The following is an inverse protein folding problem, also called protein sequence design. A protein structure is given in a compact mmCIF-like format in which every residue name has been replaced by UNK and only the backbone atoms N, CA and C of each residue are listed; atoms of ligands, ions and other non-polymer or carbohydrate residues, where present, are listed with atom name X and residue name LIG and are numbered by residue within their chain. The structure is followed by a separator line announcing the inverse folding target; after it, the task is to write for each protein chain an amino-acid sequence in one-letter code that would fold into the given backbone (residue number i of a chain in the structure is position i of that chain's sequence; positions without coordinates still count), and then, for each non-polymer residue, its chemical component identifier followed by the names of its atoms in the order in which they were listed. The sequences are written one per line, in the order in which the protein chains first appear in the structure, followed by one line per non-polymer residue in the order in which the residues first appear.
data_IF_172013981094
#
_entry.id   IF_172013981094
#
_cell.length_a   1.000
_cell.length_b   1.000
_cell.length_c   1.000
_cell.angle_alpha   90.00
_cell.angle_beta   90.00
_cell.angle_gamma   90.00
#
_symmetry.space_group_name_H-M   'P 1'
#
loop_
_entity.id
_entity.type
_entity.pdbx_description
1 polymer ?
#
# COMPACT_ATOMS: atom_id res chain seq x y z
N UNK A 1 -19.85 -51.20 -14.98
CA UNK A 1 -19.85 -50.40 -15.75
C UNK A 1 -20.65 -48.95 -14.85
N UNK A 2 -21.50 -49.08 -14.26
CA UNK A 2 -21.73 -48.03 -13.02
C UNK A 2 -21.09 -47.50 -12.19
N UNK A 3 -19.56 -47.89 -11.99
CA UNK A 3 -18.49 -47.62 -11.24
C UNK A 3 -17.44 -46.83 -11.93
N UNK A 4 -17.30 -47.09 -13.01
CA UNK A 4 -16.52 -46.31 -14.03
C UNK A 4 -17.14 -44.93 -14.53
N UNK A 5 -18.21 -44.67 -14.53
CA UNK A 5 -19.32 -43.59 -15.07
C UNK A 5 -19.26 -42.26 -13.42
N UNK A 6 -19.40 -43.11 -12.41
CA UNK A 6 -19.16 -42.25 -10.73
C UNK A 6 -17.32 -41.68 -11.11
N UNK A 7 -16.17 -42.59 -11.52
CA UNK A 7 -15.09 -42.15 -11.52
C UNK A 7 -15.10 -41.35 -12.49
N UNK A 8 -15.73 -41.30 -13.76
CA UNK A 8 -15.42 -40.16 -14.72
C UNK A 8 -15.89 -38.59 -14.29
N UNK A 9 -17.49 -39.11 -13.73
CA UNK A 9 -18.14 -37.77 -12.82
C UNK A 9 -17.07 -37.23 -11.84
N UNK A 10 -16.12 -37.97 -11.34
CA UNK A 10 -15.30 -37.19 -10.15
C UNK A 10 -14.86 -36.76 -10.62
N UNK A 11 -13.78 -37.21 -11.72
CA UNK A 11 -12.63 -36.48 -12.48
C UNK A 11 -12.94 -35.14 -13.18
N UNK A 12 -13.97 -35.37 -13.58
CA UNK A 12 -14.53 -33.95 -14.01
C UNK A 12 -15.15 -32.80 -12.89
N UNK A 13 -15.22 -33.19 -11.68
CA UNK A 13 -15.31 -32.02 -11.00
C UNK A 13 -14.24 -31.77 -10.16
N UNK A 14 -13.17 -32.69 -10.30
CA UNK A 14 -11.75 -32.02 -9.82
C UNK A 14 -11.50 -31.37 -11.36
N UNK A 15 -11.25 -31.11 -11.97
CA UNK A 15 -10.73 -29.67 -12.79
C UNK A 15 -11.13 -28.93 -13.22
N UNK A 16 -12.36 -28.69 -12.52
CA UNK A 16 -13.06 -27.04 -12.53
C UNK A 16 -12.72 -25.94 -11.49
N UNK A 17 -11.75 -26.54 -10.35
CA UNK A 17 -10.78 -25.51 -9.57
C UNK A 17 -9.43 -24.78 -9.74
N UNK A 18 -9.36 -24.38 -11.46
CA UNK A 18 -8.17 -23.90 -11.30
C UNK A 18 -9.22 -22.23 -11.45
N UNK A 19 -8.91 -21.56 -10.59
CA UNK A 19 -9.69 -20.36 -10.08
C UNK A 19 -8.60 -19.90 -10.78
N UNK A 20 -8.58 -18.93 -12.45
CA UNK A 20 -7.77 -18.19 -12.51
C UNK A 20 -7.87 -16.62 -12.19
N UNK A 21 -6.67 -16.42 -11.63
CA UNK A 21 -6.16 -15.40 -10.86
C UNK A 21 -4.90 -14.78 -12.22
N UNK A 22 -5.35 -13.19 -11.92
CA UNK A 22 -4.51 -12.72 -12.27
C UNK A 22 -4.12 -11.46 -11.80
N UNK A 23 -2.23 -11.76 -11.64
CA UNK A 23 -1.58 -10.60 -10.43
C UNK A 23 -0.93 -10.15 -11.61
N UNK A 24 -1.19 -8.92 -11.05
CA UNK A 24 -0.22 -7.16 -11.21
C UNK A 24 0.15 -7.32 -9.60
N UNK A 25 1.91 -6.20 -10.45
CA UNK A 25 2.80 -5.84 -9.39
C UNK A 25 3.02 -4.72 -9.50
N UNK A 26 3.10 -4.14 -8.63
CA UNK A 26 3.22 -2.18 -8.28
C UNK A 26 4.81 -1.66 -7.79
N UNK A 27 5.15 -0.91 -8.24
CA UNK A 27 6.46 -0.05 -7.37
C UNK A 27 6.23 1.28 -7.60
N UNK A 28 6.52 1.30 -6.21
CA UNK A 28 6.46 2.86 -5.25
C UNK A 28 7.56 3.60 -5.05
N UNK A 29 7.66 4.57 -5.58
CA UNK A 29 8.43 5.81 -5.48
C UNK A 29 8.18 6.96 -4.43
N UNK A 30 9.14 7.24 -4.14
CA UNK A 30 9.04 8.92 -3.44
C UNK A 30 9.10 9.99 -4.52
N UNK A 31 8.10 10.91 -4.54
CA UNK A 31 7.98 12.32 -5.45
C UNK A 31 9.38 13.15 -4.85
N UNK A 32 9.46 13.48 -3.45
CA UNK A 32 10.73 14.03 -3.49
C UNK A 32 12.13 13.46 -3.16
N UNK A 33 13.25 13.85 -3.59
CA UNK A 33 14.31 13.78 -3.48
C UNK A 33 15.18 13.91 -2.26
N UNK A 34 14.64 13.99 -1.12
CA UNK A 34 14.57 13.37 0.61
C UNK A 34 14.75 11.99 0.83
N UNK A 35 13.59 11.57 0.32
CA UNK A 35 12.97 10.44 0.30
C UNK A 35 13.94 9.46 -0.29
N UNK A 36 14.78 8.49 0.46
CA UNK A 36 15.97 7.42 -0.21
C UNK A 36 15.29 6.16 -0.31
N UNK A 37 16.46 5.44 -0.79
CA UNK A 37 15.59 3.66 0.04
C UNK A 37 16.95 3.37 0.34
N UNK A 38 16.79 2.70 1.22
CA UNK A 38 17.25 1.65 2.16
C UNK A 38 17.83 0.27 1.70
N UNK A 39 18.97 -0.31 2.30
CA UNK A 39 19.06 -1.79 2.18
C UNK A 39 17.65 -3.04 1.85
N UNK A 40 16.93 -2.66 2.13
CA UNK A 40 15.87 -3.49 2.03
C UNK A 40 14.24 -3.07 0.85
N UNK A 41 14.88 -1.47 0.60
CA UNK A 41 14.37 -1.01 -0.22
C UNK A 41 12.80 -0.13 0.38
N UNK A 42 13.11 -0.48 1.28
CA UNK A 42 12.10 0.92 2.20
C UNK A 42 12.49 2.00 1.49
N UNK A 43 11.18 3.01 1.44
CA UNK A 43 11.24 4.41 1.19
C UNK A 43 11.48 5.06 2.49
N UNK A 44 12.87 6.14 2.65
CA UNK A 44 13.31 6.64 4.16
C UNK A 44 13.00 8.07 4.04
N UNK A 45 12.58 8.78 5.22
CA UNK A 45 12.82 9.97 4.97
C UNK A 45 13.57 10.26 6.59
N UNK A 46 15.38 10.57 5.99
CA UNK A 46 16.12 10.37 7.31
C UNK A 46 16.35 11.92 7.93
N UNK A 47 16.26 12.03 9.23
CA UNK A 47 16.68 13.04 10.06
C UNK A 47 17.68 13.17 11.07
N UNK A 48 17.95 13.75 12.15
CA UNK A 48 18.59 13.92 13.15
C UNK A 48 18.01 13.87 14.12
N UNK A 49 16.94 13.62 14.22
CA UNK A 49 15.75 13.08 15.50
C UNK A 49 15.22 12.31 15.56
N UNK A 50 14.52 11.89 13.96
CA UNK A 50 13.22 10.67 14.15
C UNK A 50 13.37 9.79 12.28
N UNK A 51 13.95 8.77 12.04
CA UNK A 51 13.84 8.26 10.98
C UNK A 51 11.60 8.30 10.72
N UNK A 52 11.52 8.24 9.16
CA UNK A 52 10.26 7.93 9.04
C UNK A 52 10.27 6.56 7.81
N UNK A 53 9.76 5.60 7.86
CA UNK A 53 9.91 4.35 6.88
C UNK A 53 9.08 4.16 6.34
N UNK A 54 9.09 3.66 4.89
CA UNK A 54 7.48 3.28 4.66
C UNK A 54 7.97 1.74 3.98
N UNK A 55 6.89 0.85 3.73
CA UNK A 55 6.84 -0.04 3.26
C UNK A 55 5.40 -1.01 2.84
N UNK A 56 5.12 -1.03 1.38
CA UNK A 56 4.52 -1.27 1.13
C UNK A 56 4.29 -2.94 0.70
N UNK A 57 5.63 -3.67 0.99
CA UNK A 57 5.17 -4.74 0.88
C UNK A 57 4.41 -6.01 1.05
N UNK A 58 3.29 -5.89 0.49
CA UNK A 58 2.62 -7.09 0.76
C UNK A 58 1.27 -7.33 -1.05
N UNK A 59 -0.25 -7.91 -0.03
CA UNK A 59 -1.02 -7.84 -1.16
C UNK A 59 -2.14 -6.60 -0.50
N UNK A 60 -2.23 -5.71 -1.65
CA UNK A 60 -2.85 -4.49 -1.52
C UNK A 60 -1.92 -3.93 -1.42
N UNK A 61 -1.11 -3.41 -0.93
CA UNK A 61 -0.18 -2.52 -0.85
C UNK A 61 -0.59 -2.10 0.70
N UNK A 62 -0.11 -2.98 1.79
CA UNK A 62 -0.53 -3.14 3.05
C UNK A 62 0.75 -1.49 3.70
N UNK A 63 0.33 -0.36 3.87
CA UNK A 63 1.30 0.40 4.35
C UNK A 63 2.02 0.38 5.70
N UNK A 64 2.80 -0.24 5.79
CA UNK A 64 3.69 -0.09 7.04
C UNK A 64 4.43 1.34 7.13
N UNK A 65 4.16 1.97 8.32
CA UNK A 65 4.96 3.07 8.88
C UNK A 65 5.33 2.75 10.05
N UNK A 66 6.86 3.27 9.82
CA UNK A 66 8.33 2.48 10.85
C UNK A 66 8.58 4.03 11.26
N UNK A 67 8.71 4.20 12.20
CA UNK A 67 9.51 5.43 13.32
C UNK A 67 10.81 4.67 13.63
N UNK A 68 12.08 5.32 13.52
CA UNK A 68 13.60 5.04 14.55
C UNK A 68 13.55 6.73 15.06
N UNK A 69 13.64 5.86 16.40
CA UNK A 69 14.00 7.19 17.56
C UNK A 69 14.99 7.11 17.77
N UNK A 70 16.03 7.99 17.18
CA UNK A 70 17.23 8.75 17.44
C UNK A 70 17.85 9.50 18.10
N UNK A 71 16.71 10.15 19.20
CA UNK A 71 16.56 10.76 20.83
C UNK A 71 17.04 10.06 21.72
N UNK A 72 17.33 9.85 22.54
CA UNK A 72 18.03 9.75 23.96
C UNK A 72 16.47 9.79 24.81
N UNK A 73 15.66 10.64 24.44
CA UNK A 73 14.06 10.95 25.36
C UNK A 73 13.34 9.76 24.03
N UNK A 74 12.22 9.19 24.65
CA UNK A 74 10.75 8.74 23.89
C UNK A 74 9.91 9.51 23.10
N UNK A 75 9.88 9.14 21.99
CA UNK A 75 8.73 10.16 21.02
C UNK A 75 7.49 9.16 21.00
N UNK A 76 6.32 10.23 20.36
CA UNK A 76 4.83 9.27 20.23
C UNK A 76 4.57 9.52 19.08
N UNK A 77 3.92 8.88 18.69
CA UNK A 77 3.48 8.82 16.98
C UNK A 77 1.79 8.86 17.57
N UNK A 78 1.02 9.81 17.06
CA UNK A 78 -0.50 10.06 17.10
C UNK A 78 -1.08 9.85 15.95
N UNK A 79 -1.71 8.24 15.45
CA UNK A 79 -2.26 7.67 14.57
C UNK A 79 -3.91 8.13 14.24
N UNK A 80 -3.93 9.17 14.99
CA UNK A 80 -5.24 9.37 14.54
C UNK A 80 -5.26 11.21 13.91
N UNK A 81 -4.07 11.76 14.30
CA UNK A 81 -3.70 12.95 13.79
C UNK A 81 -2.47 12.61 12.45
N UNK A 82 -2.62 11.18 12.13
CA UNK A 82 -1.70 10.92 11.22
C UNK A 82 -2.92 10.31 9.93
N UNK A 83 -2.54 9.98 8.69
CA UNK A 83 -3.09 9.90 7.60
C UNK A 83 -2.52 9.86 6.27
N UNK A 84 -3.44 9.24 5.30
CA UNK A 84 -2.94 9.46 3.70
C UNK A 84 -4.04 10.17 2.98
N UNK A 85 -3.40 10.83 2.07
CA UNK A 85 -4.32 11.30 1.10
C UNK A 85 -4.34 10.56 -0.50
N UNK A 86 -5.65 10.16 -1.19
CA UNK A 86 -5.22 9.51 -2.30
C UNK A 86 -6.69 9.84 -3.03
N UNK A 87 -6.40 9.99 -4.01
CA UNK A 87 -7.27 10.89 -4.82
C UNK A 87 -8.15 12.00 -4.00
N UNK A 88 -7.22 12.91 -3.34
CA UNK A 88 -8.05 14.18 -3.43
C UNK A 88 -8.80 13.63 -1.14
N UNK A 89 -8.77 12.48 -1.30
CA UNK A 89 -9.94 11.92 -0.02
C UNK A 89 -9.07 11.72 1.23
N UNK A 90 -9.15 12.33 2.19
CA UNK A 90 -8.19 12.18 3.42
C UNK A 90 -8.76 10.52 4.52
N UNK A 91 -7.64 9.97 4.54
CA UNK A 91 -8.07 8.67 5.47
C UNK A 91 -7.29 8.94 6.84
N UNK A 92 -7.82 8.85 7.90
CA UNK A 92 -6.80 8.90 8.95
C UNK A 92 -6.43 7.28 8.95
N UNK A 93 -5.32 6.90 9.81
CA UNK A 93 -4.49 6.06 10.28
C UNK A 93 -5.77 4.97 11.05
N UNK A 94 -5.88 5.68 12.04
CA UNK A 94 -6.77 5.45 13.08
C UNK A 94 -8.37 6.79 13.07
N UNK A 95 -9.44 5.96 13.33
CA UNK A 95 -11.02 6.26 13.82
C UNK A 95 -10.67 7.26 14.28
N UNK A 96 -11.37 9.02 14.52
CA UNK A 96 -11.20 9.37 15.41
C UNK A 96 -12.13 8.79 16.71
N UNK A 97 -11.96 9.22 18.12
CA UNK A 97 -12.87 9.05 19.16
C UNK A 97 -14.03 9.29 18.92
N UNK A 98 -15.12 8.19 19.11
CA UNK A 98 -16.71 9.54 18.54
C UNK A 98 -16.89 10.12 19.65
N UNK A 99 -16.43 10.14 20.66
CA UNK A 99 -16.52 11.67 21.77
C UNK A 99 -15.90 13.12 21.24
N UNK A 100 -15.05 13.04 19.92
CA UNK A 100 -14.32 14.18 19.50
C UNK A 100 -15.14 15.45 18.25
N UNK A 101 -16.62 14.79 18.12
CA UNK A 101 -17.12 16.11 17.84
C UNK A 101 -17.54 17.38 18.17
N UNK A 102 -17.42 17.38 20.05
CA UNK A 102 -17.94 18.31 20.47
C UNK A 102 -16.88 18.90 21.32
N UNK A 103 -16.61 19.74 21.06
CA UNK A 103 -15.35 20.51 21.77
C UNK A 103 -13.71 20.42 22.00
N UNK A 104 -13.55 21.10 21.96
CA UNK A 104 -11.78 21.58 22.20
C UNK A 104 -10.35 21.52 21.55
N UNK A 105 -10.34 23.05 20.95
CA UNK A 105 -9.14 23.74 20.34
C UNK A 105 -8.23 23.80 21.91
N UNK A 106 -7.86 23.07 22.85
CA UNK A 106 -7.05 23.16 23.13
C UNK A 106 -5.95 22.09 22.95
N UNK A 107 -4.46 22.27 22.53
CA UNK A 107 -3.62 21.91 21.87
C UNK A 107 -2.38 21.00 23.06
N UNK A 108 -3.19 20.58 24.16
CA UNK A 108 -2.73 19.27 25.19
C UNK A 108 -2.83 18.16 25.30
N UNK A 109 -2.42 17.03 24.40
CA UNK A 109 -2.83 15.54 24.98
C UNK A 109 -2.42 15.32 26.46
N UNK A 110 -3.73 15.26 27.02
CA UNK A 110 -3.52 14.27 28.34
C UNK A 110 -2.78 13.06 28.58
N UNK A 111 -1.83 13.33 29.23
CA UNK A 111 -1.31 11.87 29.83
C UNK A 111 -2.00 10.82 29.82
N UNK A 112 -3.41 10.79 30.08
CA UNK A 112 -4.21 10.37 30.72
C UNK A 112 -5.05 9.62 28.77
N UNK A 113 -4.72 10.31 28.22
CA UNK A 113 -5.21 10.16 27.20
C UNK A 113 -4.12 8.78 26.36
N UNK A 114 -2.96 9.16 26.72
CA UNK A 114 -2.21 8.04 26.20
C UNK A 114 -2.76 6.80 27.11
N UNK A 115 -3.09 6.60 27.98
CA UNK A 115 -3.67 5.41 29.31
C UNK A 115 -4.68 5.11 28.92
N UNK A 116 -5.60 5.93 28.44
CA UNK A 116 -7.08 5.65 28.22
C UNK A 116 -7.26 5.09 26.51
N UNK A 117 -6.41 5.26 25.58
CA UNK A 117 -6.14 5.34 24.25
C UNK A 117 -4.82 4.79 23.70
N UNK A 118 -4.44 3.19 24.19
CA UNK A 118 -3.83 3.06 23.79
C UNK A 118 -3.07 2.55 22.31
N UNK A 119 -4.53 2.51 21.50
CA UNK A 119 -4.31 2.24 19.70
C UNK A 119 -4.26 3.52 18.83
N UNK A 120 -4.22 4.35 19.34
CA UNK A 120 -4.76 5.84 19.51
C UNK A 120 -2.57 6.19 18.92
N UNK A 121 -2.13 6.38 19.77
CA UNK A 121 -0.92 6.82 20.25
C UNK A 121 0.13 5.84 20.88
N UNK A 122 1.30 6.06 20.20
CA UNK A 122 2.41 4.70 20.41
C UNK A 122 3.45 5.10 20.91
N UNK A 123 4.14 4.86 21.72
CA UNK A 123 4.98 5.49 22.48
C UNK A 123 6.71 4.48 21.45
N UNK A 124 7.33 5.40 20.73
CA UNK A 124 8.75 5.15 20.60
C UNK A 124 9.87 5.39 21.53
N UNK A 125 10.21 4.26 21.73
CA UNK A 125 11.53 4.26 22.94
C UNK A 125 12.95 4.90 22.57
N UNK A 126 14.08 5.66 23.09
CA UNK A 126 15.20 6.02 22.80
C UNK A 126 15.67 4.63 22.09
N UNK A 127 16.29 4.82 20.82
CA UNK A 127 16.87 3.94 19.92
C UNK A 127 16.36 3.36 19.63
N UNK A 128 15.03 3.00 19.46
CA UNK A 128 14.10 1.56 18.90
C UNK A 128 13.22 2.19 17.62
N UNK A 129 13.17 1.02 16.86
CA UNK A 129 12.06 1.33 15.54
C UNK A 129 10.77 0.78 16.11
N UNK A 130 9.77 1.24 15.88
CA UNK A 130 8.53 0.84 15.83
C UNK A 130 7.97 0.45 14.62
N UNK A 131 7.01 -0.70 14.01
CA UNK A 131 6.65 -0.56 12.58
C UNK A 131 4.97 -0.82 12.70
N UNK A 132 4.31 -0.04 12.44
CA UNK A 132 2.96 -0.10 12.48
C UNK A 132 2.06 -0.55 10.91
N UNK A 133 1.67 -1.65 10.99
CA UNK A 133 0.66 -1.25 9.76
C UNK A 133 -0.91 -0.35 9.41
N UNK A 134 -0.69 0.49 9.03
CA UNK A 134 -2.00 1.33 9.17
C UNK A 134 -3.13 1.07 8.81
N UNK A 135 -2.73 0.97 7.29
CA UNK A 135 -3.94 0.70 6.10
C UNK A 135 -3.71 -0.37 5.14
N UNK A 136 -4.48 -0.73 4.24
CA UNK A 136 -4.05 -1.20 2.78
C UNK A 136 -4.97 -0.33 2.24
N UNK A 137 -4.74 -0.33 0.98
CA UNK A 137 -5.30 -0.01 -0.66
C UNK A 137 -6.68 -1.32 -0.69
N UNK A 138 -7.44 -0.67 -1.66
CA UNK A 138 -8.42 -1.38 -2.20
C UNK A 138 -9.34 -1.11 -3.58
N UNK A 139 -9.48 -1.66 -3.99
CA UNK A 139 -10.04 -1.41 -5.41
C UNK A 139 -9.38 -1.29 -6.45
N UNK A 140 -7.96 -1.69 -7.02
CA UNK A 140 -7.30 -1.75 -7.63
C UNK A 140 -7.76 -2.16 -9.14
N UNK A 141 -8.10 -1.80 -10.17
CA UNK A 141 -8.82 -1.79 -11.44
C UNK A 141 -7.51 -2.17 -12.66
N UNK A 142 -6.67 -2.31 -12.17
CA UNK A 142 -5.37 -2.76 -13.24
C UNK A 142 -5.84 -3.92 -13.99
N UNK A 143 -6.79 -4.52 -13.73
CA UNK A 143 -7.22 -5.26 -15.11
C UNK A 143 -8.21 -4.62 -16.30
N UNK A 144 -8.10 -3.38 -16.40
CA UNK A 144 -8.83 -2.85 -17.44
C UNK A 144 -7.98 -1.86 -18.37
N UNK A 145 -6.82 -2.14 -17.58
CA UNK A 145 -5.63 -1.57 -18.56
C UNK A 145 -5.69 -2.15 -19.81
N UNK A 146 -5.19 -2.03 -21.35
CA UNK A 146 -4.98 -3.04 -22.29
C UNK A 146 -3.66 -3.58 -22.40
N UNK A 147 -4.13 -4.74 -22.91
CA UNK A 147 -2.56 -5.50 -22.66
C UNK A 147 -1.35 -5.00 -23.83
N UNK A 148 -2.04 -4.52 -24.78
CA UNK A 148 -1.55 -3.69 -25.94
C UNK A 148 -0.34 -2.15 -25.27
N UNK A 149 -0.60 -2.21 -24.37
CA UNK A 149 0.42 -0.95 -23.65
C UNK A 149 0.97 -1.25 -22.77
N UNK A 150 1.29 -2.41 -22.34
CA UNK A 150 2.44 -3.35 -21.59
C UNK A 150 3.64 -3.84 -22.36
N UNK A 151 4.75 -2.86 -22.19
CA UNK A 151 6.08 -3.17 -23.07
C UNK A 151 7.04 -3.87 -22.76
N UNK A 152 7.89 -4.63 -23.24
CA UNK A 152 9.00 -5.29 -22.34
C UNK A 152 9.80 -4.17 -21.99
N UNK A 153 10.34 -3.39 -20.99
CA UNK A 153 10.68 -2.92 -20.57
C UNK A 153 12.20 -3.70 -19.73
N UNK A 154 13.58 -3.27 -20.30
CA UNK A 154 14.77 -3.43 -20.12
C UNK A 154 15.27 -2.80 -19.05
N UNK A 155 14.79 -1.55 -18.18
CA UNK A 155 15.34 -0.62 -17.57
C UNK A 155 14.37 -0.93 -16.21
N UNK A 156 13.00 -1.96 -16.35
CA UNK A 156 12.54 -2.27 -15.28
C UNK A 156 12.85 -2.89 -14.25
N UNK A 157 12.67 -3.18 -12.64
CA UNK A 157 13.46 -3.73 -11.90
C UNK A 157 13.52 -5.34 -12.24
N UNK A 158 12.05 -5.89 -12.62
CA UNK A 158 11.74 -6.82 -12.94
C UNK A 158 12.51 -7.28 -14.04
N UNK A 159 13.08 -6.85 -14.89
CA UNK A 159 13.48 -7.35 -16.62
C UNK A 159 14.65 -8.46 -16.15
N UNK A 160 15.50 -7.92 -14.98
CA UNK A 160 16.50 -8.60 -15.04
C UNK A 160 16.29 -9.97 -14.60
N UNK A 161 15.43 -10.33 -13.63
CA UNK A 161 14.95 -11.44 -13.23
C UNK A 161 14.26 -12.14 -14.02
N UNK A 162 13.07 -11.61 -14.62
CA UNK A 162 11.94 -11.94 -15.46
C UNK A 162 12.14 -11.23 -16.38
N UNK A 163 12.80 -11.55 -17.35
CA UNK A 163 12.88 -11.21 -19.05
C UNK A 163 11.46 -10.90 -20.00
N UNK A 164 10.46 -11.93 -19.56
CA UNK A 164 9.27 -12.47 -20.23
C UNK A 164 8.07 -11.25 -19.30
N UNK A 165 7.98 -10.53 -18.07
CA UNK A 165 7.02 -9.61 -18.19
C UNK A 165 6.71 -8.54 -18.27
N UNK A 166 6.12 -8.18 -18.84
CA UNK A 166 5.63 -6.67 -19.58
C UNK A 166 5.36 -5.77 -18.50
N UNK A 167 5.48 -4.49 -18.37
CA UNK A 167 5.30 -2.99 -17.80
C UNK A 167 5.11 -2.26 -18.23
N UNK A 168 4.42 -1.12 -17.28
CA UNK A 168 4.35 -0.04 -18.11
C UNK A 168 4.75 1.09 -16.62
N UNK A 169 5.86 2.41 -17.01
CA UNK A 169 6.61 2.93 -16.39
C UNK A 169 5.65 4.32 -16.70
N UNK A 170 5.48 5.07 -15.05
CA UNK A 170 4.78 6.32 -15.14
C UNK A 170 5.91 7.22 -14.30
N UNK A 171 5.79 8.50 -14.66
CA UNK A 171 6.08 9.62 -14.51
C UNK A 171 5.57 9.97 -12.86
N UNK A 172 5.39 10.68 -12.01
CA UNK A 172 4.69 11.46 -11.23
C UNK A 172 3.60 12.11 -11.98
N UNK A 173 3.69 12.72 -12.87
CA UNK A 173 2.41 13.37 -13.71
C UNK A 173 1.27 12.27 -14.42
N UNK A 174 1.88 11.41 -14.81
CA UNK A 174 1.37 10.43 -15.02
C UNK A 174 0.71 8.87 -14.18
N UNK A 175 1.04 9.16 -13.50
CA UNK A 175 0.79 7.84 -12.07
C UNK A 175 -0.42 7.75 -12.17
N UNK A 176 -1.26 6.21 -12.14
CA UNK A 176 -2.52 6.02 -12.04
C UNK A 176 -2.52 6.31 -9.92
N UNK A 177 -1.37 5.90 -9.48
CA UNK A 177 -1.88 6.10 -7.87
C UNK A 177 -1.00 7.14 -7.35
N UNK A 178 -1.56 7.93 -6.89
CA UNK A 178 -0.67 9.00 -5.90
C UNK A 178 -0.93 8.88 -4.61
N UNK A 179 -0.26 8.93 -3.63
CA UNK A 179 -0.40 8.41 -2.27
C UNK A 179 0.67 9.83 -1.18
N UNK A 180 -0.26 10.60 -1.13
CA UNK A 180 0.36 11.86 0.50
C UNK A 180 -0.05 11.06 1.98
N UNK A 181 1.22 11.61 2.21
CA UNK A 181 1.25 10.66 3.37
C UNK A 181 1.27 11.69 4.68
N UNK A 182 0.37 11.67 5.72
CA UNK A 182 1.33 12.80 6.64
C UNK A 182 1.34 11.86 8.40
N UNK A 183 2.62 12.24 8.93
CA UNK A 183 2.66 11.71 10.54
C UNK A 183 3.46 12.41 11.45
N UNK A 184 2.52 13.01 12.29
CA UNK A 184 2.32 13.28 13.67
C UNK A 184 3.04 12.79 14.75
N UNK A 185 4.20 13.62 15.03
CA UNK A 185 4.97 13.04 16.32
C UNK A 185 5.34 13.95 16.97
N UNK A 186 5.22 13.48 18.81
CA UNK A 186 5.05 14.60 19.68
C UNK A 186 6.43 13.93 20.53
N UNK A 187 7.47 14.91 20.78
CA UNK A 187 8.63 14.70 21.30
C UNK A 187 8.51 14.42 23.03
N UNK A 188 7.36 15.16 23.42
CA UNK A 188 7.15 14.70 24.80
C UNK A 188 5.49 15.04 24.50
N UNK A 189 4.75 13.77 25.41
CA UNK A 189 3.30 13.80 26.00
C UNK A 189 2.55 15.20 26.06
N UNK A 190 3.22 15.77 27.13
CA UNK A 190 2.47 16.70 27.51
C UNK A 190 3.05 18.17 27.18
N UNK A 191 3.80 18.28 25.71
CA UNK A 191 3.70 19.53 24.95
C UNK A 191 3.56 19.08 23.63
N UNK A 192 2.20 19.70 22.98
CA UNK A 192 2.23 19.47 21.85
C UNK A 192 2.27 20.73 20.67
N UNK A 193 2.56 21.98 21.66
CA UNK A 193 3.11 22.91 20.63
C UNK A 193 4.36 22.32 20.11
N UNK A 194 5.46 21.68 19.87
CA UNK A 194 6.17 21.16 19.74
C UNK A 194 6.13 19.28 18.61
N UNK A 195 5.54 20.13 17.50
CA UNK A 195 4.95 19.11 17.22
C UNK A 195 5.50 18.70 16.01
N UNK A 196 6.37 17.32 15.46
CA UNK A 196 6.93 17.34 14.62
C UNK A 196 5.93 16.95 13.27
N UNK A 197 5.43 17.32 12.11
CA UNK A 197 4.79 16.95 10.91
C UNK A 197 5.95 16.28 9.86
N UNK A 198 5.86 15.09 9.08
CA UNK A 198 6.32 14.49 8.28
C UNK A 198 5.51 14.16 7.32
N UNK A 199 5.39 14.89 6.29
CA UNK A 199 4.67 15.07 5.10
C UNK A 199 5.34 13.90 4.04
N UNK A 200 5.16 13.03 3.55
CA UNK A 200 5.58 12.37 2.08
C UNK A 200 4.55 11.68 1.40
N UNK A 201 4.95 11.88 -0.07
CA UNK A 201 4.34 12.05 -1.44
C UNK A 201 5.10 10.82 -2.10
N UNK A 202 4.05 9.77 -2.41
CA UNK A 202 4.33 8.70 -3.24
C UNK A 202 4.00 8.31 -5.13
N UNK A 203 3.78 7.89 -5.69
CA UNK A 203 3.59 7.59 -6.80
C UNK A 203 3.82 5.55 -7.13
N UNK A 204 2.93 5.23 -8.02
CA UNK A 204 3.60 4.18 -8.63
C UNK A 204 3.85 4.55 -9.55
N UNK A 205 5.35 3.83 -9.38
CA UNK A 205 6.06 4.39 -10.90
C UNK A 205 6.18 3.34 -12.06
N UNK A 206 6.13 1.99 -11.80
CA UNK A 206 5.86 0.86 -12.70
C UNK A 206 4.34 -0.01 -12.36
N UNK A 207 3.88 -0.46 -12.90
CA UNK A 207 3.00 -1.90 -13.37
C UNK A 207 3.12 -2.72 -14.05
N UNK A 208 3.82 -4.31 -13.14
CA UNK A 208 4.26 -5.70 -14.26
C UNK A 208 2.83 -6.11 -14.41
N UNK A 209 2.84 -6.81 -15.61
CA UNK A 209 1.43 -7.86 -15.84
C UNK A 209 2.31 -8.82 -14.89
N UNK A 210 2.06 -9.13 -14.24
CA UNK A 210 2.02 -11.10 -13.94
C UNK A 210 1.38 -12.09 -14.87
N UNK A 211 0.39 -11.65 -15.20
CA UNK A 211 -0.64 -12.96 -15.56
C UNK A 211 -0.71 -13.44 -14.07
N UNK A 212 -0.48 -15.38 -14.72
CA UNK A 212 -0.52 -16.24 -13.69
C UNK A 212 0.35 -16.39 -13.20
N UNK A 213 1.35 -15.63 -12.74
CA UNK A 213 2.67 -15.77 -12.13
C UNK A 213 2.23 -14.99 -10.53
N UNK A 214 1.90 -16.20 -9.71
CA UNK A 214 1.71 -16.43 -8.33
C UNK A 214 3.05 -15.29 -7.73
N UNK A 215 2.88 -14.53 -6.46
CA UNK A 215 4.29 -14.02 -5.98
C UNK A 215 5.29 -14.67 -5.10
N UNK A 216 4.67 -15.97 -4.87
CA UNK A 216 5.97 -17.01 -4.11
C UNK A 216 6.58 -17.59 -5.40
N UNK A 217 6.44 -17.54 -7.11
CA UNK A 217 7.30 -17.93 -7.92
C UNK A 217 8.46 -16.85 -8.68
N UNK A 218 7.94 -16.01 -8.22
CA UNK A 218 8.81 -14.49 -8.54
C UNK A 218 10.35 -14.02 -7.50
N UNK A 219 10.73 -14.10 -8.00
CA UNK A 219 12.64 -14.14 -6.81
C UNK A 219 12.26 -12.24 -6.50
N UNK A 220 12.42 -11.63 -7.30
CA UNK A 220 11.98 -10.13 -6.79
C UNK A 220 10.97 -9.92 -5.81
N UNK A 221 10.18 -10.69 -5.82
CA UNK A 221 9.01 -10.77 -5.15
C UNK A 221 9.15 -11.49 -3.57
N UNK A 222 10.25 -12.69 -3.65
CA UNK A 222 10.78 -13.13 -2.22
C UNK A 222 11.66 -12.24 -1.75
N UNK A 223 12.57 -11.22 -2.77
CA UNK A 223 13.53 -10.53 -1.80
C UNK A 223 12.92 -9.56 -1.03
N UNK A 224 11.50 -9.64 -0.93
CA UNK A 224 10.61 -9.08 0.46
C UNK A 224 11.00 -7.52 0.13
N UNK A 225 11.09 -6.62 -1.00
CA UNK A 225 11.25 -5.04 -1.06
C UNK A 225 10.04 -4.54 -0.60
N UNK A 226 10.36 -3.79 0.27
CA UNK A 226 9.81 -2.74 0.80
C UNK A 226 8.76 -1.46 0.27
N UNK A 227 9.20 -1.62 -1.46
CA UNK A 227 8.98 -0.55 -2.26
C UNK A 227 7.81 -1.49 -3.76
N UNK A 228 7.45 -2.49 -2.90
CA UNK A 228 6.94 -3.25 -3.87
C UNK A 228 5.63 -4.01 -3.38
N UNK A 229 4.33 -3.84 -3.87
CA UNK A 229 3.26 -4.49 -3.79
C UNK A 229 3.04 -5.71 -5.07
N UNK A 230 1.69 -6.14 -4.72
CA UNK A 230 0.85 -7.15 -5.74
C UNK A 230 -0.64 -6.62 -5.35
N UNK A 231 -1.16 -6.93 -6.18
CA UNK A 231 -2.72 -7.09 -6.07
C UNK A 231 -3.40 -8.04 -7.42
N UNK A 232 -4.24 -8.86 -6.89
CA UNK A 232 -4.84 -10.05 -7.98
C UNK A 232 -6.25 -9.49 -8.08
N UNK A 233 -6.51 -10.30 -9.35
CA UNK A 233 -8.09 -10.40 -9.50
C UNK A 233 -8.54 -12.02 -10.13
N UNK A 234 -9.19 -12.16 -9.55
CA UNK A 234 -10.20 -13.63 -9.72
C UNK A 234 -10.54 -13.51 -11.14
N UNK A 235 -10.85 -13.70 -11.84
CA UNK A 235 -11.78 -13.90 -12.91
C UNK A 235 -13.27 -14.81 -12.11
N UNK A 236 -14.20 -14.01 -11.98
CA UNK A 236 -15.51 -14.21 -12.00
C UNK A 236 -16.02 -15.46 -12.84
N UNK A 237 -15.70 -16.88 -12.17
CA UNK A 237 -17.06 -17.77 -12.76
C UNK A 237 -18.27 -17.37 -12.76
N UNK A 238 -18.93 -16.78 -13.47
CA UNK A 238 -20.59 -16.05 -13.90
C UNK A 238 -21.57 -16.56 -12.48
N UNK A 239 -20.80 -17.49 -11.43
CA UNK A 239 -22.19 -18.12 -10.52
C UNK A 239 -21.90 -17.61 -9.13
N UNK A 240 -21.32 -16.42 -9.15
CA UNK A 240 -20.78 -15.40 -7.54
C UNK A 240 -21.27 -14.04 -7.50
N UNK A 241 -22.34 -13.75 -8.17
CA UNK A 241 -23.40 -12.52 -8.10
C UNK A 241 -24.08 -12.76 -6.94
N UNK A 242 -23.69 -13.98 -6.06
CA UNK A 242 -24.87 -14.28 -4.91
C UNK A 242 -23.90 -14.20 -3.69
N UNK A 243 -23.98 -13.34 -2.90
CA UNK A 243 -23.09 -13.36 -1.42
C UNK A 243 -21.86 -13.35 -1.42
N UNK A 244 -21.61 -12.67 -1.50
CA UNK A 244 -19.73 -12.39 -1.58
C UNK A 244 -18.82 -11.71 -0.43
N UNK A 245 -19.26 -11.85 0.89
CA UNK A 245 -18.85 -10.94 1.92
C UNK A 245 -17.30 -10.42 1.77
N UNK A 246 -16.82 -9.22 1.33
CA UNK A 246 -15.59 -8.62 1.51
C UNK A 246 -15.41 -8.76 2.33
N UNK A 247 -14.23 -9.82 2.97
CA UNK A 247 -12.95 -10.42 3.95
C UNK A 247 -12.19 -8.61 4.48
N UNK A 248 -13.67 -9.00 5.57
CA UNK A 248 -13.08 -7.68 7.07
C UNK A 248 -11.39 -8.04 7.30
N UNK A 249 -10.71 -7.53 6.99
CA UNK A 249 -9.19 -7.22 7.45
C UNK A 249 -9.50 -6.13 8.61
N UNK A 250 -9.01 -6.79 9.83
CA UNK A 250 -9.22 -5.75 10.63
C UNK A 250 -8.32 -4.47 10.91
N UNK A 251 -8.56 -3.87 9.77
CA UNK A 251 -7.80 -2.60 9.70
C UNK A 251 -8.61 -1.48 8.54
N UNK A 252 -8.40 -0.50 8.69
CA UNK A 252 -8.90 0.76 8.13
C UNK A 252 -8.28 0.75 6.30
N UNK A 253 -9.20 0.52 5.34
CA UNK A 253 -8.75 0.52 3.78
C UNK A 253 -9.04 1.00 3.15
N UNK A 254 -7.90 2.30 2.68
CA UNK A 254 -8.43 3.06 1.57
C UNK A 254 -9.15 2.72 -0.22
N UNK A 255 -9.73 3.51 -0.90
CA UNK A 255 -10.36 3.14 -1.71
C UNK A 255 -9.57 4.13 -2.77
N UNK A 256 -8.99 3.41 -3.84
CA UNK A 256 -8.61 4.02 -4.67
C UNK A 256 -9.30 3.87 -5.81
N UNK A 257 -10.40 5.53 -6.52
CA UNK A 257 -11.18 5.52 -6.67
C UNK A 257 -10.41 6.14 -8.73
N UNK A 258 -9.17 6.19 -8.60
CA UNK A 258 -8.66 6.62 -10.04
C UNK A 258 -9.26 5.69 -11.26
N UNK A 259 -10.01 6.28 -12.33
CA UNK A 259 -9.89 5.68 -13.08
C UNK A 259 -8.60 5.03 -14.22
N UNK A 260 -7.56 4.34 -13.92
CA UNK A 260 -6.10 3.83 -14.51
C UNK A 260 -6.17 4.21 -15.67
N UNK A 261 -7.57 4.04 -16.60
CA UNK A 261 -7.80 4.00 -17.90
C UNK A 261 -7.72 5.16 -19.22
N UNK A 262 -7.70 6.48 -18.03
CA UNK A 262 -7.48 7.82 -18.77
C UNK A 262 -6.60 8.22 -18.74
N UNK A 263 -5.13 7.92 -18.94
CA UNK A 263 -3.84 8.71 -19.09
C UNK A 263 -3.04 7.97 -20.01
N UNK A 264 -3.44 7.04 -20.69
CA UNK A 264 -2.53 6.06 -21.70
C UNK A 264 -2.72 6.36 -22.98
N UNK A 265 -3.81 7.21 -23.33
CA UNK A 265 -3.95 7.38 -24.64
C UNK A 265 -3.69 9.11 -24.71
N UNK A 266 -3.41 10.02 -23.78
CA UNK A 266 -3.08 11.39 -23.97
C UNK A 266 -1.75 12.00 -24.71
N UNK A 267 -1.02 11.22 -24.96
CA UNK A 267 0.60 10.84 -25.54
C UNK A 267 0.89 11.07 -26.96
N UNK A 268 -0.30 10.31 -28.07
CA UNK A 268 -0.01 9.68 -29.24
C UNK A 268 -1.23 9.75 -30.14
N UNK A 269 -1.54 11.36 -29.87
CA UNK A 269 -2.33 11.71 -30.91
C UNK A 269 -2.16 13.27 -31.29
N UNK A 270 -1.08 13.58 -31.09
CA UNK A 270 -0.51 14.93 -31.78
C UNK A 270 0.77 14.81 -32.41
N UNK A 271 1.26 13.88 -32.94
CA UNK A 271 2.32 13.75 -33.70
C UNK A 271 1.57 12.10 -34.64
N UNK A 272 0.76 12.51 -35.19
CA UNK A 272 0.77 11.95 -36.92
C UNK A 272 -0.74 12.32 -37.94
#
# INVERSE_FOLDING_TARGET
MRYHVIIFFLGVILLSSCSSYTYFYSVVEGVDPYISRNQNNELVIETDSVDVIYNFHGKNAPITVGVYNKMSVPVFVDWRKSGVVIDGNVSTYREPLEEYALWGDTGTVNYGRFLNDPEGMSMVKPRQRLNTQVLELSNFNFHTVPDSIFQLNQAGIFYQENKDLKSITYGIDNSPIYLGTFLTIYERVDNTDETLIFDADFYMSELIQGKKKKPSSLKIYKSRRGDLFYSERRKDTFWKKAGGASLKVLGVAAVVTSNIVLWSLGDNLEDR
#
